data_IF_827603346083
#
_entry.id   IF_827603346083
#
_cell.length_a   1.000
_cell.length_b   1.000
_cell.length_c   1.000
_cell.angle_alpha   90.00
_cell.angle_beta   90.00
_cell.angle_gamma   90.00
#
_symmetry.space_group_name_H-M   'P 1'
#
loop_
_entity.id
_entity.type
_entity.pdbx_description
1 polymer ?
#
# COMPACT_ATOMS: atom_id res chain seq x y z
N UNK A 1 -10.17 -1.06 22.41
CA UNK A 1 -9.45 -0.64 21.73
C UNK A 1 -9.39 0.84 22.22
N UNK A 2 -8.01 1.49 21.87
CA UNK A 2 -7.85 3.13 22.37
C UNK A 2 -8.87 3.88 21.20
N UNK A 3 -9.58 5.01 21.61
CA UNK A 3 -10.46 5.92 21.40
C UNK A 3 -9.71 5.95 19.32
N UNK A 4 -8.58 6.71 19.48
CA UNK A 4 -7.88 7.09 18.20
C UNK A 4 -8.04 5.84 17.21
N UNK A 5 -7.22 4.77 17.66
CA UNK A 5 -7.51 3.72 17.00
C UNK A 5 -9.05 3.20 16.26
N UNK A 6 -9.98 3.40 16.87
CA UNK A 6 -11.21 3.37 16.29
C UNK A 6 -11.39 4.56 15.61
N UNK A 7 -11.14 6.03 15.14
CA UNK A 7 -11.16 7.01 14.45
C UNK A 7 -10.19 6.55 13.43
N UNK A 8 -9.07 6.07 13.60
CA UNK A 8 -8.32 5.39 12.28
C UNK A 8 -8.67 4.85 11.37
N UNK A 9 -9.59 3.61 12.09
CA UNK A 9 -9.99 2.45 11.58
C UNK A 9 -11.64 2.86 10.77
N UNK A 10 -11.91 3.52 11.75
CA UNK A 10 -13.68 4.43 10.34
C UNK A 10 -13.04 5.23 9.54
N UNK A 11 -12.00 5.45 9.77
CA UNK A 11 -11.62 6.92 8.70
C UNK A 11 -11.03 5.82 7.66
N UNK A 12 -10.34 4.73 7.37
CA UNK A 12 -9.74 3.44 6.38
C UNK A 12 -11.00 3.03 6.02
N UNK A 13 -11.91 2.39 6.92
CA UNK A 13 -13.49 1.55 6.51
C UNK A 13 -14.10 2.83 5.62
N UNK A 14 -14.54 3.67 5.95
CA UNK A 14 -15.04 4.96 5.55
C UNK A 14 -14.87 4.94 3.64
N UNK A 15 -13.50 5.39 3.65
CA UNK A 15 -12.76 5.15 2.30
C UNK A 15 -12.79 4.17 1.48
N UNK A 16 -13.17 3.26 2.29
CA UNK A 16 -12.91 1.54 1.41
C UNK A 16 -14.18 1.23 0.58
N UNK A 17 -14.80 1.93 1.91
CA UNK A 17 -16.45 1.68 1.41
C UNK A 17 -17.22 2.53 0.52
N UNK A 18 -16.85 3.91 0.20
CA UNK A 18 -16.69 4.47 -0.86
C UNK A 18 -16.19 3.96 -2.09
N UNK A 19 -14.79 3.52 -1.99
CA UNK A 19 -13.90 2.83 -2.88
C UNK A 19 -15.04 1.57 -3.25
N UNK A 20 -15.34 0.49 -3.10
CA UNK A 20 -16.28 -0.51 -2.74
C UNK A 20 -17.41 -0.16 -3.41
N UNK A 21 -18.65 1.02 -3.06
CA UNK A 21 -19.45 1.46 -3.37
C UNK A 21 -19.69 1.73 -4.86
N UNK A 22 -18.50 2.71 -5.16
CA UNK A 22 -18.20 3.58 -6.43
C UNK A 22 -17.33 2.03 -7.75
N UNK A 23 -17.07 1.55 -7.49
CA UNK A 23 -16.82 0.09 -8.33
C UNK A 23 -18.06 -0.58 -8.71
N UNK A 24 -19.21 -0.66 -7.56
CA UNK A 24 -20.34 -1.38 -7.93
C UNK A 24 -20.92 -0.03 -8.88
N UNK A 25 -21.10 0.82 -9.21
CA UNK A 25 -22.05 1.85 -9.96
C UNK A 25 -21.37 1.37 -11.12
N UNK A 26 -20.44 1.10 -11.78
CA UNK A 26 -19.99 0.09 -13.11
C UNK A 26 -19.05 1.58 -13.62
N UNK A 27 -18.99 2.42 -12.69
CA UNK A 27 -18.08 3.78 -13.56
C UNK A 27 -16.69 3.67 -14.08
N UNK A 28 -16.19 2.39 -13.86
CA UNK A 28 -14.84 1.75 -13.87
C UNK A 28 -15.00 0.92 -14.89
N UNK A 29 -16.31 0.37 -15.83
CA UNK A 29 -15.88 -1.00 -16.70
C UNK A 29 -15.33 -0.79 -17.60
N UNK A 30 -14.87 0.34 -18.21
CA UNK A 30 -14.16 0.55 -19.43
C UNK A 30 -12.63 0.84 -18.82
N UNK A 31 -12.32 0.46 -17.85
CA UNK A 31 -10.68 0.48 -17.08
C UNK A 31 -10.29 -0.38 -17.56
N UNK A 32 -8.87 0.10 -18.48
CA UNK A 32 -8.08 -1.31 -18.95
C UNK A 32 -7.55 -2.25 -17.39
N UNK A 33 -7.78 -3.16 -17.47
CA UNK A 33 -7.01 -4.04 -16.30
C UNK A 33 -7.10 -5.62 -16.58
N UNK A 34 -5.68 -6.09 -16.35
CA UNK A 34 -5.22 -7.69 -16.71
C UNK A 34 -6.23 -8.22 -15.92
N UNK A 35 -6.90 -8.80 -16.65
CA UNK A 35 -7.81 -10.62 -15.48
C UNK A 35 -7.34 -11.68 -16.37
N UNK A 36 -7.42 -12.59 -15.63
CA UNK A 36 -6.89 -13.97 -16.13
C UNK A 36 -5.53 -14.50 -15.10
N UNK A 37 -5.77 -15.66 -15.03
CA UNK A 37 -4.29 -16.24 -14.19
C UNK A 37 -3.04 -16.44 -15.68
N UNK A 38 -2.99 -16.17 -16.69
CA UNK A 38 -2.20 -15.76 -17.19
C UNK A 38 -1.26 -14.84 -17.58
N UNK A 39 -1.46 -13.84 -16.75
CA UNK A 39 -0.38 -12.68 -16.26
C UNK A 39 -0.43 -12.88 -14.81
N UNK A 40 -0.11 -13.93 -14.31
CA UNK A 40 1.09 -14.47 -13.43
C UNK A 40 1.75 -15.83 -13.67
N UNK A 41 2.74 -15.95 -13.52
CA UNK A 41 4.24 -16.94 -13.77
C UNK A 41 3.71 -18.02 -12.47
N UNK A 42 2.66 -18.29 -11.85
CA UNK A 42 2.25 -19.13 -10.79
C UNK A 42 1.19 -19.77 -11.42
N UNK A 43 1.66 -20.80 -11.70
CA UNK A 43 0.76 -21.69 -12.13
C UNK A 43 -0.20 -22.45 -11.30
N UNK A 44 -1.93 -21.92 -11.70
CA UNK A 44 -2.92 -22.39 -11.03
C UNK A 44 -3.16 -24.06 -10.82
N UNK A 45 -3.34 -24.32 -9.54
CA UNK A 45 -3.71 -25.62 -8.99
C UNK A 45 -4.83 -25.92 -8.69
N UNK A 46 -5.20 -26.79 -10.12
CA UNK A 46 -6.68 -27.15 -9.95
C UNK A 46 -7.40 -27.84 -9.04
N UNK A 47 -6.98 -28.25 -8.64
CA UNK A 47 -7.45 -29.42 -7.01
C UNK A 47 -8.17 -28.12 -5.71
N UNK A 48 -7.46 -27.34 -5.73
CA UNK A 48 -7.71 -25.85 -4.88
C UNK A 48 -8.59 -25.08 -5.27
N UNK A 49 -9.29 -24.58 -4.16
CA UNK A 49 -10.56 -23.65 -4.27
C UNK A 49 -9.81 -22.61 -5.11
N UNK A 50 -10.63 -21.53 -5.92
CA UNK A 50 -10.16 -20.20 -6.49
C UNK A 50 -9.03 -19.88 -5.57
N UNK A 51 -9.58 -18.87 -4.89
CA UNK A 51 -8.85 -18.21 -3.54
C UNK A 51 -7.61 -19.01 -3.23
N UNK A 52 -7.67 -20.37 -3.36
CA UNK A 52 -6.24 -20.85 -3.35
C UNK A 52 -5.56 -21.01 -4.95
N UNK A 53 -6.23 -20.86 -5.57
CA UNK A 53 -5.57 -21.31 -7.39
C UNK A 53 -3.99 -21.10 -7.11
N UNK A 54 -3.60 -20.33 -7.08
CA UNK A 54 -2.61 -19.80 -7.27
C UNK A 54 -2.05 -19.54 -5.31
N UNK A 55 -1.62 -20.99 -4.79
CA UNK A 55 -1.13 -20.75 -3.59
C UNK A 55 0.02 -20.00 -3.10
N UNK A 56 1.03 -19.47 -3.12
CA UNK A 56 2.02 -18.77 -2.87
C UNK A 56 1.19 -16.89 -3.03
N UNK A 57 0.81 -16.69 -3.97
CA UNK A 57 0.76 -15.35 -4.74
C UNK A 57 -0.79 -15.12 -3.49
N UNK A 58 -1.58 -16.08 -2.94
CA UNK A 58 -2.93 -16.16 -2.37
C UNK A 58 -2.08 -15.80 -1.02
N UNK A 59 -1.34 -17.01 -0.46
CA UNK A 59 -0.69 -16.79 1.14
C UNK A 59 -0.14 -15.62 1.58
N UNK A 60 0.95 -14.99 0.80
CA UNK A 60 1.48 -13.50 1.02
C UNK A 60 0.40 -12.62 1.13
N UNK A 61 -0.56 -12.62 0.88
CA UNK A 61 -1.44 -11.42 1.62
C UNK A 61 -1.96 -11.30 3.10
N UNK A 62 -1.72 -12.52 3.42
CA UNK A 62 -1.75 -12.80 5.01
C UNK A 62 -0.72 -11.92 5.96
N UNK A 63 0.60 -11.61 5.03
CA UNK A 63 1.69 -11.16 5.39
C UNK A 63 1.11 -9.48 5.79
N UNK A 64 0.60 -8.92 5.03
CA UNK A 64 -0.11 -7.38 5.11
C UNK A 64 -0.67 -7.11 6.11
N UNK A 65 -2.00 -8.53 6.09
CA UNK A 65 -3.25 -8.25 7.31
C UNK A 65 -2.01 -8.65 8.79
N UNK A 66 -0.89 -9.54 8.73
CA UNK A 66 0.09 -9.89 10.12
C UNK A 66 0.87 -8.25 10.12
N UNK A 67 1.37 -7.61 9.46
CA UNK A 67 1.77 -6.29 9.26
C UNK A 67 1.14 -5.05 10.18
N UNK A 68 -0.33 -5.19 9.33
CA UNK A 68 -1.31 -4.15 10.08
C UNK A 68 -1.44 -4.48 10.88
N UNK A 69 -1.62 -5.98 11.85
CA UNK A 69 -2.24 -6.03 12.95
C UNK A 69 -0.90 -5.75 14.38
N UNK A 70 0.54 -6.02 13.66
CA UNK A 70 1.78 -5.81 14.16
C UNK A 70 1.71 -4.21 14.68
N UNK A 71 1.49 -3.61 13.78
CA UNK A 71 1.69 -1.82 13.46
C UNK A 71 0.39 -1.68 14.40
N UNK A 72 -0.96 -1.99 14.22
CA UNK A 72 -1.99 -1.36 15.33
C UNK A 72 -1.30 -1.99 17.10
N UNK A 73 -0.86 -3.22 17.11
CA UNK A 73 -0.55 -3.14 18.47
C UNK A 73 0.94 -2.84 18.85
N UNK A 74 1.59 -2.15 17.99
CA UNK A 74 2.80 -1.49 18.42
C UNK A 74 2.84 -0.13 18.78
N UNK A 75 3.27 0.37 19.78
CA UNK A 75 3.30 1.65 20.43
C UNK A 75 4.07 2.70 19.27
N UNK A 76 3.20 3.68 19.07
CA UNK A 76 3.69 5.12 19.14
C UNK A 76 5.01 5.64 19.66
N UNK A 77 6.19 5.67 19.62
CA UNK A 77 7.36 6.36 20.30
C UNK A 77 7.32 7.97 19.71
N UNK A 78 6.81 8.49 20.55
CA UNK A 78 6.77 9.90 20.11
C UNK A 78 7.14 10.84 21.13
N UNK A 79 8.44 11.36 21.08
CA UNK A 79 8.60 12.56 22.63
C UNK A 79 7.76 13.20 21.96
N UNK A 80 6.93 13.81 23.12
CA UNK A 80 6.02 15.22 22.93
C UNK A 80 4.45 14.96 24.19
N UNK A 81 3.96 16.09 24.00
CA UNK A 81 2.80 16.07 25.08
C UNK A 81 1.80 14.65 24.22
N UNK A 82 0.32 14.54 24.99
CA UNK A 82 -0.18 13.30 24.75
C UNK A 82 -1.20 14.21 23.63
N UNK A 83 -1.30 14.95 23.12
CA UNK A 83 -1.70 15.25 21.90
C UNK A 83 -0.70 14.94 20.66
N UNK A 84 0.28 15.06 20.81
CA UNK A 84 1.52 14.81 19.63
C UNK A 84 1.37 13.24 19.72
N UNK A 85 1.21 12.40 20.55
CA UNK A 85 1.21 10.98 21.18
C UNK A 85 0.02 10.66 20.02
N UNK A 86 -1.03 11.51 20.56
CA UNK A 86 -2.67 10.78 19.72
C UNK A 86 -2.26 11.10 18.45
N UNK A 87 -1.90 12.26 17.99
CA UNK A 87 -1.86 12.42 16.32
C UNK A 87 -0.37 11.75 16.25
N UNK A 88 0.39 11.50 16.27
CA UNK A 88 1.68 10.11 16.08
C UNK A 88 0.27 8.86 15.90
N UNK A 89 -0.50 8.28 16.66
CA UNK A 89 -0.55 7.55 16.75
C UNK A 89 -1.95 7.28 15.73
N UNK A 90 -2.90 7.88 15.71
CA UNK A 90 -3.87 8.31 14.48
C UNK A 90 -2.61 8.18 12.95
N UNK A 91 -1.87 8.71 12.49
CA UNK A 91 -1.46 8.48 11.37
C UNK A 91 -1.44 7.05 11.53
N UNK A 92 -0.27 6.45 12.14
CA UNK A 92 0.64 5.00 12.30
C UNK A 92 -0.72 3.98 12.26
N UNK A 93 -1.93 4.43 12.74
CA UNK A 93 -3.63 3.59 12.88
C UNK A 93 -3.92 3.53 11.44
N UNK A 94 -3.89 4.63 10.55
CA UNK A 94 -4.31 4.85 9.63
C UNK A 94 -3.51 3.84 8.81
N UNK A 95 -2.54 4.16 8.61
CA UNK A 95 -1.56 3.18 7.93
C UNK A 95 -1.65 1.72 7.70
N UNK A 96 -1.58 1.40 8.98
CA UNK A 96 -1.64 -0.09 9.19
C UNK A 96 -3.01 -0.49 9.12
N UNK A 97 -4.44 0.06 9.21
CA UNK A 97 -5.40 -0.04 8.84
C UNK A 97 -5.65 -0.36 7.24
N UNK A 98 -4.89 0.33 5.83
CA UNK A 98 -4.42 0.68 5.01
C UNK A 98 -4.23 -1.15 4.77
N UNK A 99 -3.13 -1.63 5.41
CA UNK A 99 -2.27 -2.26 4.84
C UNK A 99 -3.55 -4.12 5.65
N UNK A 100 -4.21 -3.60 6.22
CA UNK A 100 -5.27 -4.82 6.93
C UNK A 100 -6.26 -5.00 5.83
N UNK A 101 -6.80 -3.75 4.95
CA UNK A 101 -7.67 -3.95 4.35
C UNK A 101 -7.25 -4.10 3.31
N UNK A 102 -5.90 -3.65 2.56
CA UNK A 102 -5.27 -4.06 1.51
C UNK A 102 -5.22 -5.63 1.15
N UNK A 103 -4.67 -6.21 2.21
CA UNK A 103 -4.45 -8.02 2.21
C UNK A 103 -5.34 -8.75 1.40
N UNK A 104 -6.86 -8.49 2.18
CA UNK A 104 -7.95 -9.28 1.58
C UNK A 104 -8.35 -8.82 0.42
N UNK A 105 -8.27 -7.27 0.20
CA UNK A 105 -8.92 -6.81 -1.47
C UNK A 105 -7.55 -7.60 -2.63
N UNK A 106 -6.90 -7.72 -2.34
CA UNK A 106 -5.37 -8.41 -3.31
C UNK A 106 -5.45 -9.81 -2.96
N UNK A 107 -6.21 -10.26 -1.94
CA UNK A 107 -6.94 -12.07 -2.34
C UNK A 107 -7.71 -11.90 -3.16
N UNK A 108 -8.89 -11.29 -2.67
CA UNK A 108 -10.25 -11.41 -3.60
C UNK A 108 -9.80 -11.15 -4.79
N UNK A 109 -8.56 -10.09 -5.16
CA UNK A 109 -8.51 -9.75 -6.54
C UNK A 109 -7.72 -11.40 -7.35
N UNK A 110 -7.12 -12.00 -6.70
CA UNK A 110 -6.34 -13.20 -7.41
C UNK A 110 -7.27 -14.11 -6.98
N UNK A 111 -8.20 -14.43 -6.20
CA UNK A 111 -9.28 -15.64 -6.00
C UNK A 111 -10.61 -15.57 -7.36
N UNK A 112 -11.01 -14.13 -7.63
CA UNK A 112 -12.28 -14.14 -8.17
C UNK A 112 -11.67 -13.58 -10.13
N UNK A 113 -11.03 -13.16 -9.32
CA UNK A 113 -10.16 -12.87 -11.11
C UNK A 113 -11.69 -12.01 -11.92
N UNK A 114 -11.92 -10.59 -11.64
CA UNK A 114 -12.78 -10.29 -11.71
C UNK A 114 -12.56 -8.80 -12.27
N UNK A 115 -13.42 -7.94 -12.74
CA UNK A 115 -12.75 -6.74 -13.19
C UNK A 115 -13.18 -5.47 -12.00
N UNK A 116 -13.89 -5.63 -11.10
CA UNK A 116 -14.81 -5.05 -10.15
C UNK A 116 -13.88 -5.46 -9.00
N UNK A 117 -12.82 -6.74 -8.89
CA UNK A 117 -11.61 -6.60 -7.94
C UNK A 117 -10.78 -6.27 -8.45
N UNK A 118 -10.21 -6.45 -9.67
CA UNK A 118 -9.11 -5.79 -10.18
C UNK A 118 -8.90 -3.92 -10.08
N UNK A 119 -10.29 -3.00 -10.21
CA UNK A 119 -9.99 -2.06 -10.18
C UNK A 119 -9.91 -1.41 -8.94
N UNK A 120 -10.63 -2.25 -7.86
CA UNK A 120 -10.60 -1.95 -6.43
C UNK A 120 -9.38 -2.43 -5.87
N UNK A 121 -8.51 -3.54 -6.66
CA UNK A 121 -7.13 -3.51 -6.12
C UNK A 121 -5.95 -2.18 -6.52
N UNK A 122 -6.27 -1.82 -7.32
CA UNK A 122 -5.32 -0.78 -7.85
C UNK A 122 -5.71 0.89 -7.39
N UNK A 123 -7.23 0.97 -7.38
CA UNK A 123 -7.31 1.99 -6.99
C UNK A 123 -7.01 2.04 -5.03
N UNK A 124 -7.26 1.55 -4.20
CA UNK A 124 -6.72 1.40 -3.03
C UNK A 124 -5.35 1.45 -2.98
N UNK A 125 -4.32 0.88 -3.63
CA UNK A 125 -2.90 1.35 -3.79
C UNK A 125 -3.32 2.27 -4.09
N UNK A 126 -3.79 3.28 -4.39
CA UNK A 126 -2.84 4.70 -4.65
C UNK A 126 -3.09 6.00 -3.52
N UNK A 127 -3.78 5.43 -2.01
CA UNK A 127 -3.88 6.20 -0.89
C UNK A 127 -2.92 5.27 0.03
N UNK A 128 -2.89 4.29 -0.57
CA UNK A 128 -1.55 3.86 0.43
C UNK A 128 -0.43 4.46 0.37
N UNK A 129 0.06 4.82 -1.16
CA UNK A 129 1.39 5.28 -1.51
C UNK A 129 1.42 6.91 -0.94
N UNK A 130 -0.36 7.56 -1.22
CA UNK A 130 0.01 8.83 -0.85
C UNK A 130 0.00 9.38 0.70
N UNK A 131 -0.17 8.03 1.57
CA UNK A 131 -0.18 8.35 2.83
C UNK A 131 1.16 8.66 3.99
N UNK A 132 2.18 7.72 3.03
CA UNK A 132 3.34 8.48 3.50
C UNK A 132 3.80 10.27 3.45
N UNK A 133 3.58 10.48 2.22
CA UNK A 133 3.53 12.15 1.58
C UNK A 133 2.41 12.71 2.62
N UNK A 134 1.65 12.44 2.94
CA UNK A 134 0.60 13.33 4.12
C UNK A 134 1.11 13.57 5.54
N UNK A 135 1.91 12.40 6.38
CA UNK A 135 2.60 11.72 7.00
C UNK A 135 4.04 12.93 7.05
N UNK A 136 4.42 12.61 5.99
CA UNK A 136 6.04 14.00 5.95
C UNK A 136 5.05 15.11 6.08
N UNK A 137 4.15 15.61 5.41
CA UNK A 137 3.90 17.02 5.34
C UNK A 137 3.36 17.29 6.72
N UNK A 138 2.89 16.36 7.90
CA UNK A 138 2.41 16.35 8.68
C UNK A 138 4.01 16.48 9.78
N UNK A 139 4.86 15.95 9.49
CA UNK A 139 6.44 15.78 9.93
C UNK A 139 6.70 17.63 9.38
N UNK A 140 7.00 18.01 8.61
CA UNK A 140 7.43 19.44 7.63
C UNK A 140 6.31 20.01 8.49
N UNK A 141 5.13 20.42 8.43
CA UNK A 141 4.23 21.75 8.78
C UNK A 141 2.84 21.44 9.90
N UNK A 142 3.43 20.47 10.58
CA UNK A 142 2.52 20.15 11.69
C UNK A 142 1.15 19.58 11.16
N UNK A 143 0.54 19.70 12.27
CA UNK A 143 -0.78 18.17 12.08
C UNK A 143 -1.96 20.17 11.56
N UNK A 144 -2.01 19.27 10.21
CA UNK A 144 -2.99 20.08 9.26
C UNK A 144 -4.24 19.12 8.76
N UNK A 145 -5.35 18.77 9.66
CA UNK A 145 -6.39 17.71 8.83
C UNK A 145 -6.83 17.74 7.32
N UNK A 146 -7.05 19.05 7.19
CA UNK A 146 -7.44 19.87 6.10
C UNK A 146 -6.44 19.51 4.76
N UNK A 147 -5.09 19.24 5.00
CA UNK A 147 -3.96 18.85 4.20
C UNK A 147 -4.16 17.50 3.99
N UNK A 148 -4.22 16.46 5.07
CA UNK A 148 -4.54 14.72 4.93
C UNK A 148 -6.05 14.44 3.84
N UNK A 149 -6.99 15.11 3.99
CA UNK A 149 -8.05 15.27 3.50
C UNK A 149 -8.18 15.46 1.82
N UNK A 150 -7.14 16.65 1.67
CA UNK A 150 -7.02 16.97 0.48
C UNK A 150 -5.95 15.80 -0.65
N UNK A 151 -4.74 15.47 0.12
CA UNK A 151 -3.74 14.24 -0.23
C UNK A 151 -4.78 13.17 -0.52
N UNK A 152 -5.58 12.59 0.63
CA UNK A 152 -6.42 11.40 -0.29
C UNK A 152 -7.14 11.60 -0.77
N UNK A 153 -7.70 12.73 -1.45
CA UNK A 153 -8.66 13.32 -2.06
C UNK A 153 -8.43 13.31 -3.68
N UNK A 154 -7.55 13.63 -3.52
CA UNK A 154 -6.44 14.03 -4.92
C UNK A 154 -5.98 12.64 -4.87
N UNK A 155 -5.04 11.61 -4.53
CA UNK A 155 -5.21 10.44 -4.72
C UNK A 155 -6.01 9.34 -5.25
N UNK A 156 -7.20 9.55 -4.76
CA UNK A 156 -8.82 8.94 -4.85
C UNK A 156 -8.96 9.47 -6.51
N UNK A 157 -9.06 10.56 -6.41
CA UNK A 157 -9.62 11.27 -7.81
C UNK A 157 -8.32 10.80 -8.91
N UNK A 158 -7.15 10.69 -8.65
CA UNK A 158 -6.12 10.24 -9.68
C UNK A 158 -6.58 9.19 -10.63
N UNK A 159 -6.92 8.27 -9.83
CA UNK A 159 -7.45 7.27 -10.55
C UNK A 159 -8.38 7.18 -11.87
N UNK A 160 -8.84 8.61 -11.46
CA UNK A 160 -9.54 8.81 -13.17
C UNK A 160 -8.62 9.03 -13.97
N UNK A 161 -7.28 8.96 -14.29
CA UNK A 161 -6.66 8.73 -15.50
C UNK A 161 -6.18 7.42 -15.90
N UNK A 162 -6.98 6.17 -14.91
CA UNK A 162 -7.07 5.23 -15.80
C UNK A 162 -8.85 4.90 -16.48
N UNK A 163 -9.36 5.90 -16.30
CA UNK A 163 -10.22 6.17 -17.42
C UNK A 163 -10.14 6.91 -18.55
N UNK A 164 -8.98 7.57 -18.70
CA UNK A 164 -8.36 8.44 -19.70
C UNK A 164 -7.38 7.85 -20.66
N UNK A 165 -6.55 6.69 -19.70
CA UNK A 165 -5.41 6.25 -21.07
C UNK A 165 -5.30 4.60 -20.32
N UNK A 166 -5.27 4.06 -21.04
CA UNK A 166 -4.57 2.09 -20.68
C UNK A 166 -3.99 2.22 -19.32
N UNK A 167 -2.74 3.04 -19.59
CA UNK A 167 -1.35 3.16 -18.14
C UNK A 167 -1.78 4.63 -17.57
N UNK A 168 -3.33 4.69 -17.22
CA UNK A 168 -3.46 5.73 -16.61
C UNK A 168 -3.36 5.26 -14.97
N UNK A 169 -3.38 4.34 -14.47
CA UNK A 169 -3.27 3.63 -13.20
C UNK A 169 -1.66 3.84 -13.45
N UNK A 170 -0.48 2.92 -14.29
CA UNK A 170 0.56 3.06 -13.72
C UNK A 170 1.25 4.45 -13.88
N UNK A 171 0.89 5.49 -14.43
CA UNK A 171 1.23 7.05 -14.72
C UNK A 171 0.84 7.79 -12.87
N UNK A 172 -0.16 7.58 -12.77
CA UNK A 172 -0.97 7.86 -11.20
C UNK A 172 -0.22 7.34 -10.14
N UNK A 173 0.14 5.54 -10.04
CA UNK A 173 1.15 5.17 -9.46
C UNK A 173 2.73 5.70 -9.03
N UNK A 174 3.16 6.05 -10.27
CA UNK A 174 4.53 6.40 -10.90
C UNK A 174 4.73 8.10 -10.18
N UNK A 175 3.45 9.08 -10.28
CA UNK A 175 3.23 9.97 -9.72
C UNK A 175 3.74 10.48 -7.90
N UNK A 176 2.43 9.12 -7.88
CA UNK A 176 2.50 8.52 -6.01
C UNK A 176 4.01 8.27 -5.27
N UNK A 177 4.73 7.59 -6.32
CA UNK A 177 6.05 6.83 -5.41
C UNK A 177 7.04 7.93 -5.77
N UNK A 178 6.95 8.73 -6.94
CA UNK A 178 8.06 10.03 -6.65
C UNK A 178 7.79 11.00 -5.80
N UNK A 179 6.24 11.52 -5.62
CA UNK A 179 6.26 11.97 -4.74
C UNK A 179 6.22 11.61 -2.93
N UNK A 180 6.44 10.28 -2.53
CA UNK A 180 6.42 9.48 -1.38
C UNK A 180 7.97 9.90 -1.47
N UNK A 181 9.32 8.89 -2.56
CA UNK A 181 10.18 9.24 -2.32
C UNK A 181 10.66 10.29 -2.48
N UNK A 182 10.49 11.76 -2.79
CA UNK A 182 10.59 12.81 -2.55
C UNK A 182 10.35 13.86 -1.64
N UNK A 183 9.44 13.30 -0.37
CA UNK A 183 9.02 14.06 0.59
C UNK A 183 9.54 13.12 1.89
N UNK A 184 9.88 12.26 1.41
CA UNK A 184 10.45 11.46 2.65
C UNK A 184 11.99 11.81 2.32
N UNK A 185 12.74 12.29 1.20
CA UNK A 185 14.03 12.40 1.22
C UNK A 185 14.38 14.21 1.73
N UNK A 186 13.30 14.94 1.29
CA UNK A 186 13.26 16.07 2.62
C UNK A 186 13.46 15.82 3.77
N UNK A 187 12.16 15.29 4.15
CA UNK A 187 12.13 14.92 5.45
C UNK A 187 12.96 14.32 6.65
N UNK A 188 14.06 13.19 5.28
CA UNK A 188 14.73 12.69 5.91
C UNK A 188 16.04 13.75 5.97
N UNK A 189 16.56 15.27 5.40
CA UNK A 189 17.36 15.41 5.36
C UNK A 189 17.27 16.95 6.09
N UNK A 190 16.23 17.20 7.07
CA UNK A 190 15.92 18.13 7.64
C UNK A 190 16.00 17.64 9.06
N UNK A 191 15.36 16.06 9.44
CA UNK A 191 15.16 15.35 10.72
C UNK A 191 15.45 14.40 10.79
N UNK A 192 16.42 13.69 9.56
CA UNK A 192 16.49 12.53 9.67
C UNK A 192 18.40 11.78 10.19
N UNK A 193 18.26 11.00 10.90
CA UNK A 193 19.73 10.29 11.46
C UNK A 193 20.48 9.48 10.34
N UNK A 194 21.64 8.64 10.58
CA UNK A 194 21.47 7.47 10.49
C UNK A 194 20.53 6.15 10.27
N UNK A 195 19.71 5.89 11.34
CA UNK A 195 19.16 4.70 11.13
C UNK A 195 17.65 5.25 10.57
N UNK A 196 17.17 6.48 10.72
CA UNK A 196 16.02 6.75 9.81
C UNK A 196 16.15 7.27 7.79
N UNK A 197 17.73 7.32 7.83
CA UNK A 197 18.35 7.01 6.07
C UNK A 197 18.29 5.48 6.19
N UNK A 198 18.67 4.63 6.84
CA UNK A 198 18.74 2.98 6.34
C UNK A 198 17.35 2.76 6.04
N UNK A 199 16.14 3.08 7.30
CA UNK A 199 15.38 2.63 6.95
C UNK A 199 14.47 3.39 5.37
N UNK A 200 14.63 4.89 4.71
CA UNK A 200 14.82 5.04 3.43
C UNK A 200 15.11 4.29 2.60
N UNK A 201 16.62 3.77 2.55
CA UNK A 201 16.97 3.56 1.45
C UNK A 201 16.16 1.84 1.77
N UNK A 202 16.12 1.28 2.68
CA UNK A 202 15.19 -0.18 2.81
C UNK A 202 14.20 0.07 2.06
N UNK A 203 13.11 1.02 2.01
CA UNK A 203 12.11 1.16 1.70
C UNK A 203 11.89 1.54 0.29
N UNK A 204 13.17 2.18 -0.72
CA UNK A 204 13.03 2.25 -1.59
C UNK A 204 13.24 1.03 -2.58
N UNK A 205 14.24 0.71 -2.14
CA UNK A 205 14.94 -1.23 -2.30
C UNK A 205 13.67 -1.58 -2.44
N UNK A 206 12.67 -1.68 -1.40
CA UNK A 206 11.82 -2.55 -1.78
C UNK A 206 10.41 -2.14 -1.78
N UNK A 207 10.44 -0.86 -2.75
CA UNK A 207 9.67 -0.30 -4.05
C UNK A 207 9.85 -0.32 -5.37
N UNK A 208 11.17 -0.63 -5.22
CA UNK A 208 11.84 -0.82 -6.54
C UNK A 208 11.93 -2.04 -6.92
N UNK A 209 11.55 -3.56 -5.75
CA UNK A 209 11.92 -4.97 -6.09
C UNK A 209 10.30 -4.99 -6.19
N UNK A 210 9.33 -4.70 -5.35
CA UNK A 210 8.15 -4.80 -6.01
C UNK A 210 7.62 -3.84 -7.15
N UNK A 211 8.38 -2.90 -8.04
CA UNK A 211 7.78 -2.62 -9.52
C UNK A 211 8.44 -3.86 -10.18
N UNK A 212 9.58 -3.96 -10.03
CA UNK A 212 10.77 -4.67 -10.97
C UNK A 212 10.41 -5.86 -11.23
N UNK A 213 10.20 -7.10 -9.90
CA UNK A 213 9.99 -8.45 -9.82
C UNK A 213 8.03 -8.47 -10.15
N UNK A 214 7.48 -7.28 -9.94
CA UNK A 214 6.16 -7.83 -10.94
C UNK A 214 6.27 -7.73 -12.37
N UNK A 215 7.08 -6.58 -12.79
CA UNK A 215 6.87 -6.50 -14.29
C UNK A 215 7.71 -7.89 -14.94
N UNK A 216 8.58 -8.31 -14.68
CA UNK A 216 9.46 -9.06 -14.87
C UNK A 216 9.12 -10.75 -14.58
N UNK A 217 8.02 -10.79 -14.22
CA UNK A 217 7.48 -12.03 -13.78
C UNK A 217 7.23 -13.39 -14.32
N UNK A 218 7.11 -13.36 -15.48
CA UNK A 218 7.11 -13.82 -16.15
C UNK A 218 8.63 -14.15 -17.28
N UNK A 219 9.61 -13.45 -17.08
CA UNK A 219 10.83 -13.31 -17.63
C UNK A 219 11.78 -14.06 -16.54
N UNK A 220 11.39 -13.44 -15.21
CA UNK A 220 11.91 -14.67 -13.94
C UNK A 220 11.91 -15.99 -14.46
N UNK A 221 10.52 -16.41 -14.47
CA UNK A 221 10.09 -17.49 -14.11
C UNK A 221 10.93 -18.48 -14.82
N UNK A 222 11.38 -18.11 -15.79
CA UNK A 222 13.19 -19.05 -16.22
C UNK A 222 13.76 -19.61 -15.09
N UNK A 223 14.03 -19.12 -14.68
CA UNK A 223 15.13 -19.39 -13.53
C UNK A 223 14.44 -20.14 -12.22
N UNK A 224 15.19 -21.20 -12.09
CA UNK A 224 14.56 -21.86 -10.93
C UNK A 224 13.94 -21.47 -9.40
N UNK A 225 14.81 -19.97 -8.68
CA UNK A 225 14.04 -19.49 -7.92
C UNK A 225 12.95 -19.09 -8.46
N UNK A 226 12.42 -18.76 -9.38
CA UNK A 226 10.88 -18.11 -9.82
C UNK A 226 10.42 -19.16 -10.13
N UNK A 227 10.80 -20.46 -10.41
CA UNK A 227 9.53 -21.36 -10.84
C UNK A 227 8.28 -21.40 -10.09
N UNK A 228 8.30 -21.41 -8.64
CA UNK A 228 7.70 -21.67 -7.54
C UNK A 228 7.46 -20.57 -6.88
N UNK A 229 8.37 -19.73 -6.10
CA UNK A 229 8.31 -18.19 -5.65
C UNK A 229 8.36 -17.27 -6.53
N UNK A 230 7.19 -16.65 -7.34
CA UNK A 230 7.44 -15.81 -8.58
C UNK A 230 7.76 -14.58 -8.49
N UNK A 231 8.28 -13.88 -9.08
CA UNK A 231 8.45 -12.58 -9.82
C UNK A 231 7.19 -11.85 -8.61
N UNK A 232 5.62 -12.31 -9.15
CA UNK A 232 4.75 -11.61 -8.15
C UNK A 232 4.83 -11.63 -7.12
N UNK A 233 4.87 -13.37 -6.63
CA UNK A 233 5.43 -13.40 -5.00
C UNK A 233 6.28 -13.12 -4.03
N UNK A 234 7.47 -12.42 -5.16
CA UNK A 234 8.44 -11.69 -4.28
C UNK A 234 8.08 -10.60 -4.37
N UNK A 235 7.53 -9.71 -5.40
CA UNK A 235 6.97 -8.48 -5.39
C UNK A 235 6.22 -8.46 -4.21
N UNK A 236 5.17 -9.01 -3.93
CA UNK A 236 4.52 -8.70 -2.74
C UNK A 236 4.97 -8.36 -1.27
N UNK A 237 6.23 -9.67 -1.31
CA UNK A 237 7.02 -9.59 -0.10
C UNK A 237 7.77 -8.60 0.30
N UNK A 238 8.10 -7.91 -1.20
CA UNK A 238 9.14 -6.27 -1.50
C UNK A 238 8.00 -4.92 -0.73
N UNK A 239 6.83 -5.06 -1.13
CA UNK A 239 5.68 -4.52 -0.79
C UNK A 239 5.29 -4.55 0.82
N UNK A 240 5.50 -5.53 0.86
CA UNK A 240 5.05 -5.66 2.71
C UNK A 240 5.70 -4.92 3.60
N UNK A 241 7.57 -5.29 2.76
CA UNK A 241 8.50 -4.93 3.36
C UNK A 241 8.69 -3.21 3.07
N UNK A 242 8.69 -2.75 1.95
CA UNK A 242 8.35 -1.53 2.01
C UNK A 242 7.24 -0.49 2.92
N UNK A 243 6.08 -1.48 3.16
CA UNK A 243 5.45 -0.92 3.94
C UNK A 243 5.78 -0.89 5.73
N UNK A 244 6.13 -1.77 5.81
CA UNK A 244 7.44 -1.98 6.97
C UNK A 244 8.42 -1.14 7.50
N UNK A 245 8.88 -0.64 6.55
CA UNK A 245 10.56 0.44 6.40
C UNK A 245 10.00 1.72 6.55
N UNK A 246 8.62 1.88 5.18
CA UNK A 246 7.66 3.67 5.99
C UNK A 246 7.24 3.52 7.40
N UNK A 247 7.09 2.38 7.68
CA UNK A 247 6.50 2.77 9.24
C UNK A 247 7.67 3.04 9.94
N UNK A 248 9.14 2.49 10.56
CA UNK A 248 10.02 2.28 10.72
C UNK A 248 10.46 3.65 10.69
N UNK A 249 10.66 4.68 9.52
CA UNK A 249 11.05 5.84 8.99
C UNK A 249 10.12 6.80 9.53
N UNK A 250 8.96 6.59 9.56
CA UNK A 250 7.67 7.89 9.56
C UNK A 250 8.14 7.75 11.19
N UNK A 251 8.16 6.54 12.31
CA UNK A 251 7.85 6.52 13.68
C UNK A 251 9.39 6.68 13.93
N UNK A 252 10.02 6.74 13.41
CA UNK A 252 11.83 6.84 13.85
C UNK A 252 11.61 8.59 14.15
N UNK A 253 10.66 9.43 13.07
CA UNK A 253 11.48 10.89 12.60
C UNK A 253 10.38 10.97 13.27
N UNK A 254 9.22 10.84 14.44
CA UNK A 254 8.76 11.21 14.95
C UNK A 254 9.26 11.10 16.36
N UNK A 255 10.36 10.50 16.55
CA UNK A 255 11.14 10.38 18.09
C UNK A 255 12.53 10.99 18.23
N UNK A 256 12.66 12.44 17.10
CA UNK A 256 13.87 13.37 17.65
C UNK A 256 12.96 14.88 17.68
#
# INVERSE_FOLDING_TARGET
>A
MKPESGQALFHVALASCLCVATVHTGIFEHVSVQVGYEYYAEAPVTSLPAFLAMPFNSLVNMAYVFLGVYWLRSQARAPGGPAERRRARYLKDVFAGMALVYGPVQWLRIGMQTQPTAVLDQWLTLPIFAWPVAWCLCLDRGWKPWLFLAVEGLSLCSYSLALLHPHGFELALGLHIAAAVGQALRIQGRHGNISSGTYLALGVLSCLGFVVLKLCDHELAQWHLFQQLTGHFWSKVCDVLQFHFAFLFLTSLHTC
#
